data_IF_257137240033
#
_entry.id   IF_257137240033
#
_cell.length_a   1.000
_cell.length_b   1.000
_cell.length_c   1.000
_cell.angle_alpha   90.00
_cell.angle_beta   90.00
_cell.angle_gamma   90.00
#
_symmetry.space_group_name_H-M   'P 1'
#
loop_
_entity.id
_entity.type
_entity.pdbx_description
1 polymer ?
#
# COMPACT_ATOMS: atom_id res chain seq x y z
N UNK A 1 74.39 41.59 -49.85
CA UNK A 1 72.95 41.66 -50.37
C UNK A 1 72.52 39.93 -50.63
N UNK A 2 71.45 40.14 -49.86
CA UNK A 2 70.09 39.40 -49.95
C UNK A 2 69.06 39.75 -48.89
N UNK A 3 68.12 39.81 -49.28
CA UNK A 3 66.93 40.44 -49.37
C UNK A 3 66.16 39.58 -48.19
N UNK A 4 65.90 40.39 -47.26
CA UNK A 4 64.63 40.39 -46.33
C UNK A 4 62.89 40.26 -46.90
N UNK A 5 62.33 39.25 -47.00
CA UNK A 5 61.06 38.75 -47.12
C UNK A 5 60.41 37.55 -46.74
N UNK A 6 59.62 37.48 -45.78
CA UNK A 6 58.35 36.50 -46.16
C UNK A 6 57.80 36.08 -44.58
N UNK A 7 56.99 36.74 -43.98
CA UNK A 7 56.53 37.07 -42.78
C UNK A 7 55.49 37.59 -42.61
N UNK A 8 54.92 37.79 -43.38
CA UNK A 8 53.15 38.37 -43.11
C UNK A 8 51.62 37.88 -43.14
N UNK A 9 52.28 36.63 -44.25
CA UNK A 9 50.93 35.91 -44.37
C UNK A 9 50.07 35.27 -43.25
N UNK A 10 50.95 34.86 -42.43
CA UNK A 10 51.13 34.05 -41.68
C UNK A 10 49.99 33.97 -40.24
N UNK A 11 49.87 35.37 -39.98
CA UNK A 11 49.32 36.32 -38.49
C UNK A 11 47.63 36.42 -39.07
N UNK A 12 47.34 36.57 -40.63
CA UNK A 12 45.97 37.21 -40.60
C UNK A 12 45.12 36.07 -40.60
N UNK A 13 46.08 34.84 -41.20
CA UNK A 13 45.04 33.61 -41.12
C UNK A 13 44.65 33.14 -39.84
N UNK A 14 45.53 33.02 -38.82
CA UNK A 14 45.04 32.40 -37.53
C UNK A 14 44.59 33.64 -36.83
N UNK A 15 44.16 34.83 -37.03
CA UNK A 15 43.23 36.01 -36.24
C UNK A 15 41.84 35.56 -37.10
N UNK A 16 41.42 34.94 -37.99
CA UNK A 16 40.00 34.56 -38.76
C UNK A 16 39.68 33.31 -38.38
N UNK A 17 40.31 32.63 -38.02
CA UNK A 17 40.49 30.93 -37.21
C UNK A 17 40.28 31.59 -36.24
N UNK A 18 40.66 32.01 -35.47
CA UNK A 18 39.94 31.86 -33.52
C UNK A 18 38.62 32.56 -33.89
N UNK A 19 38.62 33.73 -34.19
CA UNK A 19 37.17 34.24 -34.34
C UNK A 19 36.03 33.16 -34.60
N UNK A 20 36.20 32.66 -35.52
CA UNK A 20 35.18 31.52 -36.40
C UNK A 20 34.71 30.89 -34.87
N UNK A 21 36.20 30.04 -34.82
CA UNK A 21 36.01 29.02 -33.46
C UNK A 21 35.17 29.28 -32.05
N UNK A 22 35.36 30.76 -31.89
CA UNK A 22 34.89 31.90 -30.63
C UNK A 22 33.15 31.86 -31.01
N UNK A 23 33.06 31.96 -32.76
CA UNK A 23 31.53 32.37 -32.62
C UNK A 23 30.81 30.95 -32.65
N UNK A 24 31.36 29.78 -33.01
CA UNK A 24 31.06 28.62 -32.89
C UNK A 24 30.92 28.00 -31.50
N UNK A 25 31.31 28.02 -30.85
CA UNK A 25 31.36 28.43 -29.19
C UNK A 25 30.12 28.52 -28.53
N UNK A 26 30.10 29.89 -29.03
CA UNK A 26 28.86 30.68 -28.16
C UNK A 26 27.53 30.62 -28.99
N UNK A 27 27.51 29.62 -30.02
CA UNK A 27 26.10 29.37 -30.84
C UNK A 27 26.16 28.28 -30.05
N UNK A 28 27.12 26.98 -29.73
CA UNK A 28 26.81 25.71 -29.22
C UNK A 28 26.20 26.04 -27.59
N UNK A 29 27.06 27.32 -27.24
CA UNK A 29 26.33 27.47 -25.38
C UNK A 29 25.09 27.97 -25.68
N UNK A 30 24.67 29.20 -26.38
CA UNK A 30 23.25 29.36 -26.75
C UNK A 30 22.33 28.57 -26.89
N UNK A 31 22.97 27.35 -27.78
CA UNK A 31 21.72 26.08 -27.91
C UNK A 31 21.33 25.65 -26.58
N UNK A 32 22.95 24.87 -26.24
CA UNK A 32 22.98 24.38 -24.75
C UNK A 32 22.11 24.76 -23.99
N UNK A 33 22.04 26.50 -23.33
CA UNK A 33 21.01 27.59 -22.55
C UNK A 33 19.62 27.19 -23.02
N UNK A 34 19.40 27.13 -24.45
CA UNK A 34 17.98 26.66 -24.56
C UNK A 34 17.60 25.50 -24.46
N UNK A 35 18.16 24.68 -24.79
CA UNK A 35 17.14 23.31 -24.31
C UNK A 35 17.62 22.54 -23.01
N UNK A 36 18.02 23.40 -21.98
CA UNK A 36 18.36 23.57 -20.64
C UNK A 36 16.98 24.32 -20.42
N UNK A 37 16.74 25.75 -20.89
CA UNK A 37 15.60 26.07 -20.88
C UNK A 37 14.47 25.62 -21.08
N UNK A 38 14.05 24.77 -21.69
CA UNK A 38 12.86 24.12 -22.92
C UNK A 38 12.86 23.11 -21.90
N UNK A 39 14.04 22.23 -21.36
CA UNK A 39 13.83 21.18 -20.22
C UNK A 39 13.23 21.47 -19.16
N UNK A 40 13.89 22.72 -18.60
CA UNK A 40 13.34 23.22 -17.56
C UNK A 40 11.78 23.53 -17.15
N UNK A 41 11.12 24.40 -18.39
CA UNK A 41 9.95 24.73 -18.55
C UNK A 41 8.91 23.60 -18.53
N UNK A 42 9.29 22.54 -19.27
CA UNK A 42 8.70 21.28 -19.42
C UNK A 42 8.45 20.22 -18.49
N UNK A 43 9.21 20.57 -17.59
CA UNK A 43 9.47 20.06 -16.21
C UNK A 43 8.77 20.71 -15.07
N UNK A 44 8.83 22.00 -15.10
CA UNK A 44 7.89 22.83 -14.69
C UNK A 44 6.42 22.78 -14.81
N UNK A 45 6.33 22.51 -16.10
CA UNK A 45 4.85 22.02 -16.60
C UNK A 45 4.16 21.09 -15.68
N UNK A 46 5.04 19.94 -16.35
CA UNK A 46 4.56 18.73 -15.30
C UNK A 46 4.77 18.56 -13.88
N UNK A 47 5.01 19.50 -13.75
CA UNK A 47 4.94 19.48 -11.90
C UNK A 47 3.44 20.43 -11.69
N UNK A 48 3.03 21.56 -12.23
CA UNK A 48 2.25 21.92 -11.95
C UNK A 48 1.14 21.03 -12.63
N UNK A 49 0.42 20.64 -13.81
CA UNK A 49 -0.22 19.60 -14.17
C UNK A 49 -0.66 18.31 -12.47
N UNK A 50 0.77 17.86 -12.60
CA UNK A 50 0.89 16.72 -11.04
C UNK A 50 -0.17 17.39 -10.02
N UNK A 51 0.37 18.91 -9.32
CA UNK A 51 -0.12 19.50 -8.56
C UNK A 51 -1.38 19.83 -8.66
N UNK A 52 -2.40 20.26 -9.60
CA UNK A 52 -3.64 20.15 -10.11
C UNK A 52 -4.09 18.97 -10.11
N UNK A 53 -3.70 18.05 -10.91
CA UNK A 53 -4.49 16.59 -10.33
C UNK A 53 -4.71 15.89 -9.02
N UNK A 54 -3.11 16.06 -8.38
CA UNK A 54 -3.32 15.85 -7.02
C UNK A 54 -4.16 16.46 -6.19
N UNK A 55 -4.56 17.63 -6.26
CA UNK A 55 -5.75 18.60 -5.42
C UNK A 55 -6.79 18.16 -6.33
N UNK A 56 -7.11 17.76 -7.00
CA UNK A 56 -8.46 17.70 -7.91
C UNK A 56 -9.06 15.88 -6.99
N UNK A 57 -7.92 14.83 -7.26
CA UNK A 57 -8.13 13.67 -6.49
C UNK A 57 -8.57 14.31 -5.07
N UNK A 58 -7.69 14.94 -4.06
CA UNK A 58 -7.56 15.01 -2.67
C UNK A 58 -8.68 15.65 -2.26
N UNK A 59 -9.38 16.53 -3.03
CA UNK A 59 -10.54 17.53 -2.82
C UNK A 59 -11.85 16.43 -3.10
N UNK A 60 -12.00 15.60 -4.06
CA UNK A 60 -12.80 14.19 -4.55
C UNK A 60 -13.52 15.05 -5.78
N UNK A 61 -12.73 16.20 -6.30
CA UNK A 61 -13.40 16.97 -7.56
C UNK A 61 -13.14 15.69 -8.80
N UNK A 62 -12.15 15.03 -8.79
CA UNK A 62 -11.99 13.91 -10.00
C UNK A 62 -12.92 12.82 -9.64
N UNK A 63 -13.57 12.41 -8.83
CA UNK A 63 -14.49 11.27 -8.15
C UNK A 63 -16.10 12.12 -8.72
N UNK A 64 -16.39 13.04 -8.16
CA UNK A 64 -17.66 13.56 -7.67
C UNK A 64 -18.03 14.93 -8.31
N UNK A 65 -17.01 15.58 -8.95
CA UNK A 65 -17.16 16.72 -9.80
C UNK A 65 -18.54 17.12 -10.66
N UNK A 66 -18.94 16.23 -11.11
CA UNK A 66 -20.06 16.17 -12.29
C UNK A 66 -21.28 15.77 -11.51
N UNK A 67 -21.12 15.45 -9.72
CA UNK A 67 -22.21 14.86 -9.09
C UNK A 67 -22.74 16.14 -7.95
N UNK A 68 -22.84 17.36 -8.10
CA UNK A 68 -22.95 18.61 -7.05
C UNK A 68 -23.31 17.90 -6.02
N UNK A 69 -24.22 17.41 -5.57
CA UNK A 69 -24.63 16.77 -4.19
C UNK A 69 -23.46 15.95 -3.40
N UNK A 70 -22.91 15.01 -4.30
CA UNK A 70 -22.18 13.75 -3.87
C UNK A 70 -20.58 15.03 -3.62
N UNK A 71 -20.64 15.54 -4.49
CA UNK A 71 -19.25 16.68 -4.15
C UNK A 71 -19.64 17.60 -3.06
N UNK A 72 -20.30 18.06 -2.45
CA UNK A 72 -20.47 18.68 -1.50
C UNK A 72 -20.05 18.15 -0.12
N UNK A 73 -20.37 16.66 -0.28
CA UNK A 73 -20.22 15.70 1.01
C UNK A 73 -18.33 15.38 1.05
N UNK A 74 -18.00 15.14 -0.57
CA UNK A 74 -16.50 14.98 -0.55
C UNK A 74 -15.99 16.36 -0.29
N UNK A 75 -16.35 16.85 -0.33
CA UNK A 75 -15.25 18.00 -0.02
C UNK A 75 -15.47 18.12 1.72
N UNK A 76 -16.44 18.20 2.68
CA UNK A 76 -16.56 17.12 3.69
C UNK A 76 -15.92 16.63 4.40
N UNK A 77 -15.34 15.80 3.27
CA UNK A 77 -14.29 14.25 3.76
C UNK A 77 -13.20 14.93 3.49
N UNK A 78 -13.04 15.72 2.69
CA UNK A 78 -11.50 16.04 2.25
C UNK A 78 -10.72 16.91 3.51
N UNK A 79 -12.05 17.60 3.93
CA UNK A 79 -11.54 18.58 5.41
C UNK A 79 -11.57 17.75 6.70
N UNK A 80 -12.29 17.00 6.99
CA UNK A 80 -12.74 16.09 7.78
C UNK A 80 -13.16 16.49 8.42
N UNK A 81 -14.20 17.27 7.80
CA UNK A 81 -15.34 18.12 8.84
C UNK A 81 -16.60 17.30 8.85
N UNK A 82 -17.09 17.12 10.23
CA UNK A 82 -18.16 16.01 10.17
C UNK A 82 -19.37 17.00 10.36
N UNK A 83 -19.78 18.22 10.65
CA UNK A 83 -20.93 19.01 10.68
C UNK A 83 -21.63 19.47 9.31
N UNK A 84 -20.16 19.83 7.97
CA UNK A 84 -20.26 19.92 6.58
C UNK A 84 -20.78 18.83 5.79
N UNK A 85 -20.29 17.15 6.39
CA UNK A 85 -21.05 16.11 5.47
C UNK A 85 -22.23 15.99 6.25
N UNK A 86 -22.64 16.06 7.17
CA UNK A 86 -23.97 15.88 7.37
C UNK A 86 -24.84 16.79 7.23
N UNK A 87 -24.65 18.27 6.89
CA UNK A 87 -25.35 19.21 6.58
C UNK A 87 -25.32 18.59 5.01
N UNK A 88 -24.10 18.75 3.95
CA UNK A 88 -24.33 18.10 2.67
C UNK A 88 -25.19 16.89 2.22
N UNK A 89 -25.28 15.68 3.03
CA UNK A 89 -26.07 14.77 3.36
C UNK A 89 -27.47 14.73 2.85
N UNK A 90 -27.59 15.18 3.58
CA UNK A 90 -29.28 16.28 3.55
C UNK A 90 -29.71 16.77 2.36
N UNK A 91 -28.81 16.61 1.38
CA UNK A 91 -29.33 16.90 -0.32
C UNK A 91 -28.89 16.03 -1.15
N UNK A 92 -28.47 14.55 -0.70
CA UNK A 92 -28.33 13.62 -1.66
C UNK A 92 -29.51 12.89 -1.51
N UNK A 93 -29.84 12.17 -2.50
CA UNK A 93 -30.77 10.95 -2.17
C UNK A 93 -30.21 9.73 -1.89
N UNK A 94 -28.91 9.61 -2.21
CA UNK A 94 -28.16 8.09 -2.13
C UNK A 94 -26.67 8.60 -1.83
N UNK A 95 -26.51 7.75 -1.05
CA UNK A 95 -25.51 8.58 -0.58
C UNK A 95 -24.33 7.52 -0.72
N UNK A 96 -24.58 5.88 -0.88
CA UNK A 96 -23.94 5.00 -1.74
C UNK A 96 -23.76 5.27 -3.66
N UNK A 97 -24.74 6.14 -3.92
CA UNK A 97 -24.33 6.44 -5.85
C UNK A 97 -23.04 6.71 -5.86
N UNK A 98 -22.64 5.91 -7.17
CA UNK A 98 -20.70 6.41 -7.27
C UNK A 98 -20.65 7.19 -7.91
N UNK A 99 -19.39 7.67 -7.47
CA UNK A 99 -18.55 8.20 -8.59
C UNK A 99 -17.96 8.13 -9.80
N UNK A 100 -16.97 8.78 -10.31
CA UNK A 100 -16.26 8.56 -11.27
C UNK A 100 -15.76 6.48 -11.04
N UNK A 101 -15.82 5.77 -12.04
CA UNK A 101 -15.04 4.58 -11.96
C UNK A 101 -15.62 3.53 -10.47
N UNK A 102 -16.84 4.03 -10.42
CA UNK A 102 -17.35 3.39 -9.28
C UNK A 102 -17.27 3.24 -7.94
N UNK A 103 -16.34 4.53 -7.81
CA UNK A 103 -16.09 4.96 -6.58
C UNK A 103 -17.22 5.69 -5.55
N UNK A 104 -17.21 5.32 -4.57
CA UNK A 104 -18.22 5.91 -3.53
C UNK A 104 -17.76 6.92 -2.16
N UNK A 105 -18.42 7.72 -1.73
CA UNK A 105 -18.25 8.66 -0.57
C UNK A 105 -16.93 7.57 0.18
N UNK A 106 -18.09 6.27 0.54
CA UNK A 106 -16.99 6.01 1.59
C UNK A 106 -15.83 5.22 1.33
N UNK A 107 -15.38 4.79 -0.36
CA UNK A 107 -13.99 4.63 -1.02
C UNK A 107 -13.00 5.70 -0.31
N UNK A 108 -13.43 6.95 -1.10
CA UNK A 108 -13.07 7.92 -1.14
C UNK A 108 -12.56 8.28 0.33
N UNK A 109 -12.97 8.16 1.34
CA UNK A 109 -12.77 8.97 2.79
C UNK A 109 -11.71 7.91 3.63
N UNK A 110 -11.90 6.47 3.28
CA UNK A 110 -10.82 5.52 3.47
C UNK A 110 -9.93 5.86 2.60
N UNK A 111 -9.77 5.64 1.47
CA UNK A 111 -8.49 6.35 0.92
C UNK A 111 -7.70 7.78 1.36
N UNK A 112 -8.58 8.48 1.52
CA UNK A 112 -8.18 10.06 2.49
C UNK A 112 -7.19 9.47 3.65
N UNK A 113 -7.86 8.51 4.58
CA UNK A 113 -7.11 7.77 5.72
C UNK A 113 -5.61 7.93 5.66
N UNK A 114 -4.88 6.91 4.50
CA UNK A 114 -3.56 6.83 4.28
C UNK A 114 -2.99 7.49 4.40
N UNK A 115 -3.03 8.78 3.95
CA UNK A 115 -2.27 10.15 4.34
C UNK A 115 -2.80 10.94 5.68
N UNK A 116 -3.89 10.76 5.88
CA UNK A 116 -4.79 11.58 7.17
C UNK A 116 -5.36 10.34 8.10
N UNK A 117 -4.57 9.99 9.09
CA UNK A 117 -4.97 9.07 9.91
C UNK A 117 -6.19 9.32 10.92
N UNK A 118 -6.10 10.92 10.90
CA UNK A 118 -7.36 11.49 11.72
C UNK A 118 -8.40 11.34 10.99
N UNK A 119 -8.42 11.72 9.60
CA UNK A 119 -9.21 11.43 8.85
C UNK A 119 -10.59 10.09 8.78
N UNK A 120 -10.54 9.30 9.71
CA UNK A 120 -11.50 8.60 10.72
C UNK A 120 -13.01 9.12 10.86
N UNK A 121 -12.74 10.57 11.75
CA UNK A 121 -13.95 11.09 11.94
C UNK A 121 -14.79 11.28 10.83
N UNK A 122 -14.37 11.47 9.44
CA UNK A 122 -15.16 11.29 8.72
C UNK A 122 -15.88 9.87 8.08
N UNK A 123 -15.08 8.92 8.24
CA UNK A 123 -15.87 7.38 8.06
C UNK A 123 -16.85 7.28 8.86
N UNK A 124 -17.00 7.17 10.19
CA UNK A 124 -17.45 7.22 11.49
C UNK A 124 -19.06 8.18 10.88
N UNK A 125 -18.51 9.19 10.28
CA UNK A 125 -19.66 10.11 10.27
C UNK A 125 -20.57 9.18 9.06
N UNK A 126 -19.93 9.25 7.94
CA UNK A 126 -20.80 8.60 6.86
C UNK A 126 -21.30 6.91 7.26
N UNK A 127 -20.74 6.29 8.28
CA UNK A 127 -21.42 4.92 8.81
C UNK A 127 -22.50 5.67 9.51
N UNK A 128 -22.43 6.34 10.10
CA UNK A 128 -23.44 6.85 11.37
C UNK A 128 -24.64 7.31 10.68
N UNK A 129 -24.56 7.98 9.20
CA UNK A 129 -25.64 8.10 8.12
C UNK A 129 -25.91 6.76 7.55
N UNK A 130 -25.87 5.51 7.85
CA UNK A 130 -26.20 4.70 6.86
C UNK A 130 -25.49 4.03 5.63
N UNK A 131 -24.01 4.28 5.16
CA UNK A 131 -23.74 3.83 4.84
C UNK A 131 -23.16 2.65 4.85
N UNK A 132 -23.39 1.30 3.97
CA UNK A 132 -23.28 0.27 4.07
C UNK A 132 -21.33 -0.38 3.74
N UNK A 133 -20.95 -0.69 4.75
CA UNK A 133 -19.15 -0.91 4.59
C UNK A 133 -19.44 -1.94 3.71
N UNK A 134 -20.35 -2.79 3.18
CA UNK A 134 -20.26 -3.87 2.42
C UNK A 134 -20.40 -3.88 0.66
N UNK A 135 -20.71 -2.67 0.77
CA UNK A 135 -21.72 -2.28 -0.79
C UNK A 135 -20.63 -2.29 -1.72
N UNK A 136 -20.87 -3.21 -2.79
CA UNK A 136 -19.65 -3.63 -3.99
C UNK A 136 -19.75 -3.15 -5.14
N UNK A 137 -21.07 -1.91 -5.14
CA UNK A 137 -21.13 -1.20 -6.51
C UNK A 137 -20.95 -1.74 -8.05
N UNK A 138 -20.99 -3.33 -8.00
CA UNK A 138 -20.63 -4.15 -9.08
C UNK A 138 -19.33 -4.42 -9.33
N UNK A 139 -18.46 -4.51 -7.89
CA UNK A 139 -17.47 -5.21 -7.91
C UNK A 139 -18.15 -6.70 -7.00
N UNK A 140 -16.48 -7.54 -7.06
CA UNK A 140 -17.28 -8.86 -6.36
C UNK A 140 -17.26 -8.66 -4.68
N UNK A 141 -16.69 -7.71 -4.21
CA UNK A 141 -16.33 -7.37 -3.02
C UNK A 141 -16.24 -5.52 -2.92
N UNK A 142 -16.79 -5.05 -1.51
CA UNK A 142 -16.82 -4.10 -0.97
C UNK A 142 -15.44 -3.33 -1.53
N UNK A 143 -14.80 -2.40 -2.56
CA UNK A 143 -13.51 -1.72 -2.32
C UNK A 143 -13.50 -1.17 -0.55
N UNK A 144 -14.55 -0.22 -0.22
CA UNK A 144 -13.98 0.35 1.21
C UNK A 144 -13.44 -0.73 2.09
N UNK A 145 -14.53 -1.43 2.43
CA UNK A 145 -13.57 -2.56 3.06
C UNK A 145 -12.33 -3.21 2.66
N UNK A 146 -12.39 -3.71 1.28
CA UNK A 146 -10.24 -3.70 1.30
C UNK A 146 -9.79 -2.62 1.42
N UNK A 147 -9.37 -1.41 1.14
CA UNK A 147 -8.82 -0.25 1.32
C UNK A 147 -8.42 -0.16 2.94
N UNK A 148 -10.00 -0.15 3.43
CA UNK A 148 -9.76 -0.47 5.05
C UNK A 148 -9.35 -1.73 6.03
N UNK A 149 -8.64 -2.59 4.88
CA UNK A 149 -7.80 -3.53 5.13
C UNK A 149 -6.44 -3.26 5.27
N UNK A 150 -6.16 -2.37 4.67
CA UNK A 150 -4.94 -1.64 4.41
C UNK A 150 -4.57 -0.41 5.40
N UNK A 151 -5.42 0.00 5.87
CA UNK A 151 -5.59 1.67 6.55
C UNK A 151 -5.31 1.09 8.18
N UNK A 152 -5.28 2.23 8.80
CA UNK A 152 -4.94 1.96 9.93
C UNK A 152 -5.94 1.14 10.87
N UNK A 153 -5.49 1.15 12.51
CA UNK A 153 -6.22 0.09 12.88
C UNK A 153 -7.67 1.03 13.48
N UNK A 154 -7.76 2.11 13.79
CA UNK A 154 -8.99 3.49 13.81
C UNK A 154 -9.76 3.17 13.12
N UNK A 155 -9.27 2.88 11.56
CA UNK A 155 -10.14 2.95 10.17
C UNK A 155 -10.69 1.97 10.76
N UNK A 156 -9.86 0.38 10.02
CA UNK A 156 -10.54 -0.83 10.36
C UNK A 156 -11.27 -0.99 10.98
N UNK A 157 -11.00 -0.79 12.79
CA UNK A 157 -12.18 -1.06 13.69
C UNK A 157 -13.53 -0.29 13.28
N UNK A 158 -13.49 1.19 12.71
CA UNK A 158 -14.77 1.81 12.64
C UNK A 158 -15.73 1.12 11.37
N UNK A 159 -14.83 0.26 10.62
CA UNK A 159 -15.92 -0.71 9.76
C UNK A 159 -16.30 -1.66 10.15
N UNK A 160 -15.20 -2.59 10.76
CA UNK A 160 -16.00 -3.74 11.57
C UNK A 160 -16.93 -3.33 12.35
N UNK A 161 -16.77 -2.47 13.58
CA UNK A 161 -17.58 -2.40 14.27
C UNK A 161 -19.33 -1.83 13.60
N UNK A 162 -19.19 -1.47 12.31
CA UNK A 162 -20.35 -1.19 12.08
C UNK A 162 -20.97 -2.23 11.00
N UNK A 163 -20.21 -3.12 10.65
CA UNK A 163 -20.89 -4.54 10.30
C UNK A 163 -20.43 -4.73 8.99
N UNK A 164 -18.85 -4.02 8.81
CA UNK A 164 -17.96 -4.77 7.75
C UNK A 164 -17.72 -6.08 7.67
N UNK A 165 -17.52 -6.50 6.33
CA UNK A 165 -17.37 -7.98 6.21
C UNK A 165 -15.24 -8.55 6.52
N UNK A 166 -15.25 -8.85 7.53
CA UNK A 166 -13.91 -9.16 7.65
C UNK A 166 -13.30 -10.55 6.74
N UNK A 167 -14.16 -11.18 6.43
CA UNK A 167 -13.55 -12.14 5.33
C UNK A 167 -13.46 -11.42 3.99
N UNK A 168 -13.60 -10.32 3.77
CA UNK A 168 -13.76 -9.29 2.42
C UNK A 168 -11.72 -9.62 1.70
N UNK A 169 -12.16 -9.91 0.70
CA UNK A 169 -11.12 -10.01 -0.39
C UNK A 169 -10.48 -8.51 -1.37
N UNK A 170 -9.47 -8.55 -1.41
CA UNK A 170 -8.89 -7.57 -2.53
C UNK A 170 -9.26 -8.24 -4.04
N UNK A 171 -8.97 -6.55 -5.22
CA UNK A 171 -9.27 -7.46 -6.37
C UNK A 171 -8.44 -8.55 -6.64
N UNK A 172 -7.45 -8.66 -6.24
CA UNK A 172 -6.38 -10.49 -6.63
C UNK A 172 -7.08 -11.80 -5.81
N UNK A 173 -8.20 -11.58 -4.80
CA UNK A 173 -8.68 -12.62 -4.25
C UNK A 173 -8.23 -12.77 -3.45
N UNK A 174 -7.26 -12.31 -2.55
CA UNK A 174 -6.84 -11.94 -1.42
C UNK A 174 -7.18 -11.53 0.00
N UNK A 175 -7.31 -12.91 1.08
CA UNK A 175 -8.08 -11.80 2.10
C UNK A 175 -7.13 -11.42 2.85
N UNK A 176 -7.98 -10.13 3.12
CA UNK A 176 -7.89 -8.78 3.74
C UNK A 176 -6.99 -9.11 5.24
N UNK A 177 -7.36 -10.33 6.04
CA UNK A 177 -6.13 -10.76 7.15
C UNK A 177 -5.43 -10.48 6.83
N UNK A 178 -5.03 -11.48 5.68
CA UNK A 178 -3.69 -12.28 4.90
C UNK A 178 -2.57 -10.78 4.97
N UNK A 179 -3.46 -9.95 3.86
CA UNK A 179 -2.68 -8.22 3.99
C UNK A 179 -2.14 -7.52 5.23
N UNK A 180 -2.66 -7.82 5.92
CA UNK A 180 -2.08 -7.50 7.62
C UNK A 180 -0.61 -6.90 7.63
N UNK A 181 0.31 -7.56 7.14
CA UNK A 181 2.09 -7.61 7.20
C UNK A 181 2.35 -7.29 5.89
N UNK A 182 1.83 -7.32 4.77
CA UNK A 182 2.27 -7.11 3.20
C UNK A 182 2.75 -5.77 3.20
N UNK A 183 2.18 -4.53 3.62
CA UNK A 183 2.42 -3.15 3.35
C UNK A 183 3.12 -2.38 4.04
N UNK A 184 3.88 -3.07 4.75
CA UNK A 184 4.68 -1.46 5.68
C UNK A 184 4.44 -0.71 6.68
N UNK A 185 3.68 0.17 5.98
CA UNK A 185 3.00 1.09 6.48
C UNK A 185 2.43 1.49 8.08
N UNK A 186 1.92 0.18 8.84
CA UNK A 186 1.65 0.08 10.10
C UNK A 186 1.70 -1.25 10.63
N UNK A 187 3.33 -1.38 10.49
CA UNK A 187 3.69 -2.48 10.67
C UNK A 187 3.65 -2.82 12.68
N UNK A 188 3.61 -1.50 13.35
CA UNK A 188 3.96 -1.35 14.57
C UNK A 188 2.03 -1.46 15.17
N UNK A 189 0.99 -1.55 14.02
CA UNK A 189 -0.54 -2.12 14.51
C UNK A 189 -0.65 -4.04 13.59
N UNK A 190 0.08 -4.39 13.39
CA UNK A 190 -0.09 -5.37 12.24
C UNK A 190 -0.96 -6.50 13.30
N UNK A 191 -0.22 -6.78 14.68
CA UNK A 191 -0.77 -7.37 15.87
C UNK A 191 -2.36 -7.07 16.21
N UNK A 192 -2.82 -5.14 16.68
CA UNK A 192 -3.84 -5.16 16.81
C UNK A 192 -4.95 -5.38 15.48
N UNK A 193 -4.55 -5.06 14.37
CA UNK A 193 -5.29 -5.31 13.05
C UNK A 193 -5.39 -7.02 12.95
N UNK A 194 -4.62 -7.87 13.30
CA UNK A 194 -5.18 -9.21 13.13
C UNK A 194 -6.26 -9.94 14.17
N UNK A 195 -5.99 -9.15 15.49
CA UNK A 195 -7.37 -9.21 16.73
C UNK A 195 -8.40 -8.83 16.22
N UNK A 196 -8.53 -7.41 15.64
CA UNK A 196 -9.59 -7.10 15.04
C UNK A 196 -10.65 -7.75 14.13
N UNK A 197 -9.74 -8.33 12.83
CA UNK A 197 -10.19 -9.13 12.17
C UNK A 197 -10.41 -10.50 12.57
N UNK A 198 -9.92 -11.27 13.50
CA UNK A 198 -10.39 -12.29 14.41
C UNK A 198 -11.50 -12.23 15.34
N UNK A 199 -11.99 -10.96 15.73
CA UNK A 199 -12.69 -10.26 17.04
C UNK A 199 -13.72 -10.10 16.16
N UNK A 200 -13.89 -9.85 14.96
CA UNK A 200 -15.20 -9.88 13.98
C UNK A 200 -15.05 -10.94 12.82
N UNK A 201 -15.05 -12.39 13.20
CA UNK A 201 -15.27 -13.31 12.52
C UNK A 201 -14.45 -13.33 10.89
N UNK A 202 -13.35 -13.20 11.39
CA UNK A 202 -12.32 -13.44 10.04
C UNK A 202 -12.28 -15.04 10.27
N UNK A 203 -12.24 -15.66 8.88
CA UNK A 203 -11.81 -16.93 8.93
C UNK A 203 -10.12 -16.69 9.02
N UNK A 204 -9.86 -17.84 10.38
CA UNK A 204 -8.39 -18.04 11.03
C UNK A 204 -7.63 -19.29 9.78
N UNK A 205 -8.83 -19.64 8.96
CA UNK A 205 -8.22 -20.81 8.07
C UNK A 205 -8.03 -19.94 6.60
N UNK A 206 -8.26 -19.08 6.35
CA UNK A 206 -8.17 -18.57 5.04
C UNK A 206 -6.90 -18.20 4.73
N UNK A 207 -6.82 -18.75 3.20
CA UNK A 207 -5.97 -18.82 2.46
C UNK A 207 -5.30 -18.20 1.23
N UNK A 208 -4.20 -17.86 0.84
CA UNK A 208 -3.80 -16.84 -0.38
C UNK A 208 -4.48 -17.74 -1.47
N UNK A 209 -5.03 -16.77 -2.43
CA UNK A 209 -5.65 -17.03 -3.66
C UNK A 209 -4.29 -18.52 -4.35
N UNK A 210 -5.09 -19.39 -5.30
CA UNK A 210 -4.37 -20.16 -5.88
C UNK A 210 -3.41 -19.34 -7.48
N UNK A 211 -2.62 -18.66 -6.83
CA UNK A 211 -2.36 -17.71 -8.05
C UNK A 211 -0.93 -18.88 -8.64
N UNK A 212 -0.03 -17.64 -9.10
CA UNK A 212 1.00 -18.07 -9.58
C UNK A 212 2.52 -17.56 -8.51
N UNK A 213 2.22 -16.93 -7.60
CA UNK A 213 2.91 -16.71 -6.31
C UNK A 213 3.98 -17.95 -5.34
N UNK A 214 4.66 -17.46 -4.88
CA UNK A 214 5.64 -18.54 -3.74
C UNK A 214 4.48 -18.56 -2.61
N UNK A 215 3.52 -18.32 -2.36
CA UNK A 215 2.81 -18.30 -1.34
C UNK A 215 1.14 -18.97 -1.88
N UNK A 216 1.19 -19.15 -3.20
CA UNK A 216 -0.05 -20.03 -3.37
C UNK A 216 -0.89 -20.75 -2.63
N UNK A 217 -2.13 -21.11 -2.19
CA UNK A 217 -2.84 -21.65 -1.54
C UNK A 217 -2.43 -21.71 -0.04
N UNK A 218 -0.82 -20.95 0.40
CA UNK A 218 -1.00 -21.02 1.75
C UNK A 218 -2.00 -20.37 2.93
N UNK A 219 -2.31 -21.48 3.94
CA UNK A 219 -3.43 -21.04 5.27
C UNK A 219 -2.06 -19.97 5.73
N UNK A 220 -3.28 -18.68 6.27
CA UNK A 220 -2.49 -18.15 7.33
C UNK A 220 -1.67 -18.15 8.27
N UNK A 221 -1.88 -19.37 8.71
CA UNK A 221 -0.60 -19.98 9.87
C UNK A 221 0.46 -19.98 9.24
N UNK A 222 0.70 -21.08 8.26
CA UNK A 222 1.36 -21.16 7.50
C UNK A 222 2.73 -19.83 6.74
N UNK A 223 1.83 -18.83 6.60
CA UNK A 223 2.45 -17.85 5.56
C UNK A 223 2.66 -16.78 6.81
N UNK A 224 1.97 -16.50 7.75
CA UNK A 224 2.73 -16.17 8.97
C UNK A 224 4.28 -16.63 9.37
N UNK A 225 4.02 -17.84 9.74
CA UNK A 225 5.08 -18.44 10.56
C UNK A 225 6.24 -18.41 9.21
N UNK A 226 6.20 -18.66 8.34
CA UNK A 226 7.15 -18.40 7.39
C UNK A 226 8.31 -17.03 7.13
N UNK A 227 7.18 -16.03 7.98
CA UNK A 227 8.06 -14.39 8.01
C UNK A 227 8.85 -15.01 9.30
N UNK A 228 9.09 -15.41 9.90
CA UNK A 228 9.34 -15.49 11.84
C UNK A 228 10.71 -15.34 11.51
N UNK A 229 11.77 -15.90 10.36
CA UNK A 229 13.04 -16.00 10.52
C UNK A 229 13.56 -14.41 10.73
N UNK A 230 12.82 -13.67 9.78
CA UNK A 230 12.71 -12.21 9.62
C UNK A 230 11.77 -11.57 10.45
N UNK A 231 11.53 -11.67 10.79
CA UNK A 231 10.24 -11.09 12.18
C UNK A 231 9.71 -12.01 12.97
N UNK A 232 10.37 -12.04 14.40
CA UNK A 232 10.31 -13.19 15.36
C UNK A 232 8.88 -12.79 16.22
N UNK A 233 8.24 -11.46 15.65
CA UNK A 233 6.71 -11.15 16.31
C UNK A 233 5.53 -12.31 15.43
N UNK A 234 6.05 -13.00 14.26
CA UNK A 234 5.49 -13.96 14.03
C UNK A 234 4.85 -15.08 13.88
N UNK A 235 6.01 -15.41 14.87
CA UNK A 235 5.53 -16.79 15.85
C UNK A 235 4.91 -16.73 17.23
N UNK A 236 4.40 -15.61 17.33
CA UNK A 236 3.37 -14.89 18.59
C UNK A 236 2.40 -14.69 17.70
N UNK A 237 2.28 -14.47 16.43
CA UNK A 237 0.75 -14.19 15.48
C UNK A 237 0.60 -15.35 15.58
N UNK A 238 1.56 -16.55 14.71
CA UNK A 238 1.25 -17.76 14.78
C UNK A 238 0.37 -18.68 16.34
N UNK A 239 1.21 -18.23 17.25
CA UNK A 239 -0.16 -18.73 18.18
C UNK A 239 -0.70 -18.37 18.80
N UNK A 240 -1.52 -17.09 18.43
CA UNK A 240 -2.51 -16.44 18.18
C UNK A 240 -3.74 -16.73 17.52
N UNK A 241 -3.28 -17.10 16.05
CA UNK A 241 -3.62 -18.20 15.38
C UNK A 241 -4.32 -19.20 15.82
N UNK A 242 -3.01 -19.70 16.68
CA UNK A 242 -3.41 -21.55 16.54
C UNK A 242 -4.92 -20.74 17.96
N UNK A 243 -4.51 -20.17 19.16
CA UNK A 243 -5.20 -20.06 20.06
C UNK A 243 -6.29 -19.63 19.48
N UNK A 244 -6.75 -19.08 18.73
CA UNK A 244 -8.30 -18.80 17.56
C UNK A 244 -8.60 -20.05 16.83
N UNK A 245 -8.15 -21.30 16.75
CA UNK A 245 -8.68 -22.21 16.38
C UNK A 245 -8.28 -22.64 14.64
N UNK A 246 -6.69 -21.94 14.38
CA UNK A 246 -6.53 -22.45 13.20
C UNK A 246 -5.79 -23.92 13.41
N UNK A 247 -5.73 -24.62 11.75
CA UNK A 247 -5.93 -26.08 11.94
C UNK A 247 -4.54 -25.93 11.80
N UNK A 248 -3.65 -26.60 12.66
CA UNK A 248 -2.04 -26.70 12.62
C UNK A 248 -1.45 -27.82 11.18
N UNK A 249 -2.41 -28.57 11.41
CA UNK A 249 -2.39 -29.85 10.01
C UNK A 249 -2.61 -29.32 8.57
N UNK A 250 -3.06 -28.02 8.33
CA UNK A 250 -3.51 -27.43 7.07
C UNK A 250 -2.24 -27.28 6.40
N UNK A 251 -1.85 -27.49 5.08
CA UNK A 251 -0.75 -27.97 4.15
C UNK A 251 -0.66 -26.86 3.40
N UNK A 252 0.36 -26.32 2.53
CA UNK A 252 0.35 -25.15 1.64
C UNK A 252 0.34 -25.96 0.38
N UNK A 253 0.20 -25.52 -0.71
CA UNK A 253 -0.02 -25.94 -2.15
C UNK A 253 1.06 -26.97 -2.52
N UNK A 254 2.39 -26.72 -1.84
CA UNK A 254 3.62 -27.35 -1.90
C UNK A 254 3.65 -28.49 -0.98
N UNK A 255 3.09 -28.89 -0.04
CA UNK A 255 3.16 -29.93 1.00
C UNK A 255 3.68 -29.33 2.17
N UNK A 256 4.22 -27.79 2.03
CA UNK A 256 4.62 -27.22 3.16
C UNK A 256 3.95 -27.60 4.54
N UNK A 257 3.99 -28.28 5.98
CA UNK A 257 3.58 -27.96 6.97
C UNK A 257 3.86 -26.70 7.99
N UNK A 258 3.34 -26.78 8.86
CA UNK A 258 3.85 -25.84 10.17
C UNK A 258 4.87 -26.80 11.15
N UNK A 259 5.02 -28.09 10.93
CA UNK A 259 6.25 -28.77 11.14
C UNK A 259 7.37 -28.34 10.55
N UNK A 260 7.13 -28.87 9.53
CA UNK A 260 8.48 -28.29 8.20
C UNK A 260 9.05 -27.11 8.35
N UNK A 261 8.28 -26.14 8.32
CA UNK A 261 8.62 -24.39 8.54
C UNK A 261 9.23 -24.75 9.76
N UNK A 262 8.94 -25.05 10.71
CA UNK A 262 9.68 -24.74 12.09
C UNK A 262 10.82 -25.67 12.26
N UNK A 263 11.15 -26.70 12.20
CA UNK A 263 12.12 -27.67 11.87
C UNK A 263 12.96 -26.63 10.87
N UNK A 264 13.13 -26.39 9.47
CA UNK A 264 13.78 -25.28 8.70
C UNK A 264 14.05 -24.05 9.47
N UNK A 265 13.31 -23.33 9.91
CA UNK A 265 14.04 -22.60 11.12
C UNK A 265 14.72 -22.64 12.27
N UNK A 266 14.55 -23.53 12.68
CA UNK A 266 15.46 -24.24 13.92
C UNK A 266 16.69 -24.71 13.19
N UNK A 267 17.04 -25.32 11.83
CA UNK A 267 18.02 -25.55 11.54
C UNK A 267 18.92 -24.66 10.55
N UNK A 268 18.43 -22.96 10.62
CA UNK A 268 18.74 -21.84 9.78
C UNK A 268 19.31 -21.44 11.37
N UNK A 269 18.87 -21.03 12.48
CA UNK A 269 19.47 -20.34 13.66
C UNK A 269 20.56 -21.32 13.84
N UNK A 270 20.83 -22.63 14.12
CA UNK A 270 21.74 -23.55 14.19
C UNK A 270 22.95 -22.86 13.21
N UNK A 271 22.88 -23.46 11.92
CA UNK A 271 23.82 -23.27 10.77
C UNK A 271 24.47 -22.04 10.09
N UNK A 272 23.42 -20.99 10.78
CA UNK A 272 23.70 -19.45 10.65
C UNK A 272 24.27 -18.68 12.53
N UNK A 273 24.63 -19.42 13.27
CA UNK A 273 24.96 -19.48 14.39
C UNK A 273 24.03 -18.44 15.20
N UNK A 274 22.85 -18.15 14.73
CA UNK A 274 21.65 -16.89 15.51
C UNK A 274 21.96 -17.33 16.34
N UNK A 275 21.27 -16.60 17.38
CA UNK A 275 20.55 -16.94 18.53
C UNK A 275 18.84 -17.45 18.70
N UNK A 276 18.40 -18.53 18.66
CA UNK A 276 17.02 -18.51 18.42
C UNK A 276 15.98 -17.91 19.43
N UNK A 277 15.13 -17.17 18.86
CA UNK A 277 14.12 -16.08 19.59
C UNK A 277 13.27 -17.44 20.63
N UNK A 278 13.18 -16.51 21.69
CA UNK A 278 12.25 -16.88 23.07
C UNK A 278 10.89 -17.00 22.32
N UNK A 279 10.55 -15.96 21.25
CA UNK A 279 9.06 -16.84 20.73
C UNK A 279 8.94 -17.79 19.59
N UNK A 280 10.04 -18.28 18.85
CA UNK A 280 10.04 -19.40 18.44
C UNK A 280 10.01 -20.76 19.30
N UNK A 281 10.79 -20.60 20.55
CA UNK A 281 10.37 -21.35 21.23
C UNK A 281 9.34 -21.45 22.06
N UNK A 282 8.48 -20.73 22.17
CA UNK A 282 7.45 -20.69 22.77
C UNK A 282 6.32 -21.67 22.13
N UNK A 283 6.76 -21.38 20.67
CA UNK A 283 6.16 -21.57 19.21
C UNK A 283 6.37 -23.53 18.95
N UNK A 284 7.75 -23.72 19.20
CA UNK A 284 8.23 -25.00 19.20
C UNK A 284 7.43 -25.60 20.28
N UNK A 285 7.57 -25.57 21.23
CA UNK A 285 7.15 -25.65 22.61
C UNK A 285 5.71 -26.59 22.38
N UNK A 286 5.15 -25.48 21.90
CA UNK A 286 3.85 -25.57 21.66
C UNK A 286 3.20 -26.98 20.60
N UNK A 287 4.42 -26.62 19.60
CA UNK A 287 4.31 -28.04 18.27
C UNK A 287 4.65 -28.60 18.79
N UNK A 288 5.14 -29.16 20.18
CA UNK A 288 5.89 -30.52 20.13
C UNK A 288 4.60 -31.41 21.19
N UNK A 289 4.20 -30.62 22.05
CA UNK A 289 2.95 -30.23 22.98
C UNK A 289 1.49 -31.41 22.00
N UNK A 290 1.53 -30.79 21.10
CA UNK A 290 0.57 -30.96 20.28
C UNK A 290 0.87 -32.12 19.14
N UNK A 291 2.22 -33.01 18.83
CA UNK A 291 2.34 -33.95 18.36
C UNK A 291 2.42 -33.37 16.35
N UNK A 292 3.00 -31.90 16.47
CA UNK A 292 2.91 -31.47 14.92
C UNK A 292 4.05 -31.59 14.76
N UNK A 293 5.47 -31.53 15.55
CA UNK A 293 6.92 -31.52 15.64
C UNK A 293 6.71 -33.41 15.91
N UNK A 294 7.25 -34.35 14.90
CA UNK A 294 8.32 -35.95 15.61
C UNK A 294 9.36 -35.70 15.90
N UNK A 295 9.76 -36.23 16.98
CA UNK A 295 11.00 -36.50 16.95
C UNK A 295 11.14 -37.46 16.61
N UNK A 296 12.23 -36.98 15.32
CA UNK A 296 12.94 -38.33 14.48
C UNK A 296 13.90 -38.57 15.21
N UNK A 297 13.59 -40.01 16.28
CA UNK A 297 14.19 -40.94 16.73
C UNK A 297 15.56 -41.35 15.90
#
# INVERSE_FOLDING_TARGET
>A
MFTCGETVKGRTVFKRTTGVLAIIVLICVGILILLFLVGFISLEKGERHRRQFQAELDSGRWDFGQQPSLFAVAQGIAKNDSEAIRAAAKTVSDLQAPGRDGTTLLDFAVRQSWQRPESVEAIRTLLSLGMDPNHTNGYPNSLAMADAGHSSAPVLRAMLETGGNANTRDEFGRPMILMNWYLGYYKDQARSRLELFLDHGADVNSTMPNDKSDWAGYPLLLYRTAMGVDDKLAYLDALLLLGRGADPNRAGSDGMTLGKILTNHRAHFENTHKSIPTEFVALWDWAEQHRIIQHIQ
#
